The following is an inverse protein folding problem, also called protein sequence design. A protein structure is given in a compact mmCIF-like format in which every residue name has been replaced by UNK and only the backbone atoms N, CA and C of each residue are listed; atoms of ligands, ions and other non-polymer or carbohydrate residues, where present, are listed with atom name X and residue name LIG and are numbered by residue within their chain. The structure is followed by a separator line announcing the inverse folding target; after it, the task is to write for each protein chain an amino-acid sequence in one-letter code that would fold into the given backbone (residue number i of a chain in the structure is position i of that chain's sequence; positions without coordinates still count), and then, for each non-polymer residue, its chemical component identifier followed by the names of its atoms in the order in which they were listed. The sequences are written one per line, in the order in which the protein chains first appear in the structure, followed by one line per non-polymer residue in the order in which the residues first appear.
data_IF_145573905621
#
_entry.id   IF_145573905621
#
_cell.length_a   1.000
_cell.length_b   1.000
_cell.length_c   1.000
_cell.angle_alpha   90.00
_cell.angle_beta   90.00
_cell.angle_gamma   90.00
#
_symmetry.space_group_name_H-M   'P 1'
#
loop_
_entity.id
_entity.type
_entity.pdbx_description
1 polymer ?
#
# COMPACT_ATOMS: atom_id res chain seq x y z
N UNK A 1 -29.97 6.64 15.35
CA UNK A 1 -29.45 6.75 16.70
C UNK A 1 -29.85 6.20 17.51
N UNK A 2 -31.55 6.55 17.72
CA UNK A 2 -32.71 6.20 18.27
C UNK A 2 -33.24 5.39 18.68
N UNK A 3 -33.05 4.11 17.24
CA UNK A 3 -33.43 3.17 17.76
C UNK A 3 -32.82 1.48 18.13
N UNK A 4 -31.38 1.72 17.69
CA UNK A 4 -30.20 0.14 18.29
C UNK A 4 -29.15 0.80 18.89
N UNK A 5 -29.06 1.72 19.58
CA UNK A 5 -28.10 2.23 20.40
C UNK A 5 -26.56 2.13 20.16
N UNK A 6 -25.66 1.54 21.23
CA UNK A 6 -24.51 1.45 21.20
C UNK A 6 -23.87 0.14 20.61
N UNK A 7 -24.70 -0.67 20.31
CA UNK A 7 -24.33 -2.38 19.78
C UNK A 7 -24.42 -2.38 18.33
N UNK A 8 -24.94 -1.17 17.78
CA UNK A 8 -24.85 -0.79 16.27
C UNK A 8 -23.32 -1.32 15.28
N UNK A 9 -22.29 -0.53 16.33
CA UNK A 9 -21.48 -0.36 15.82
C UNK A 9 -20.24 -1.80 16.14
N UNK A 10 -21.00 -2.67 16.93
CA UNK A 10 -20.37 -3.76 17.39
C UNK A 10 -20.69 -5.50 16.82
N UNK A 11 -22.33 -5.27 16.58
CA UNK A 11 -22.63 -6.77 16.33
C UNK A 11 -23.51 -6.48 14.98
N UNK A 12 -23.36 -5.65 13.79
CA UNK A 12 -24.39 -5.51 12.84
C UNK A 12 -23.50 -6.60 11.26
N UNK A 13 -24.46 -7.42 10.87
CA UNK A 13 -23.16 -7.94 9.55
C UNK A 13 -22.69 -7.03 8.60
N UNK A 14 -22.88 -5.41 9.04
CA UNK A 14 -22.50 -4.51 8.01
C UNK A 14 -21.57 -3.44 8.57
N UNK A 15 -21.39 -3.93 9.45
CA UNK A 15 -19.71 -2.92 10.73
C UNK A 15 -19.30 -2.16 10.03
N UNK A 16 -18.80 -2.68 8.54
CA UNK A 16 -17.58 -2.04 8.05
C UNK A 16 -18.55 -0.84 6.96
N UNK A 17 -19.65 -1.36 6.50
CA UNK A 17 -20.23 0.29 6.18
C UNK A 17 -20.92 0.76 7.36
N UNK A 18 -20.90 0.82 7.86
CA UNK A 18 -21.30 1.78 9.26
C UNK A 18 -20.32 2.39 10.10
N UNK A 19 -18.97 2.16 10.20
CA UNK A 19 -17.66 2.53 10.37
C UNK A 19 -17.84 3.67 9.35
N UNK A 20 -17.66 3.23 7.92
CA UNK A 20 -17.29 4.13 6.75
C UNK A 20 -18.50 5.09 6.86
N UNK A 21 -19.67 4.65 6.79
CA UNK A 21 -20.63 5.88 7.02
C UNK A 21 -20.28 7.10 8.53
N UNK A 22 -20.48 6.67 9.39
CA UNK A 22 -19.84 7.48 10.74
C UNK A 22 -18.13 8.36 9.78
N UNK A 23 -16.86 7.35 9.35
CA UNK A 23 -16.27 7.99 8.88
C UNK A 23 -16.48 8.98 8.09
N UNK A 24 -17.23 8.95 7.11
CA UNK A 24 -17.74 9.99 6.18
C UNK A 24 -18.34 11.21 6.66
N UNK A 25 -19.32 11.04 7.66
CA UNK A 25 -20.06 12.30 8.27
C UNK A 25 -18.76 12.67 9.14
N UNK A 26 -18.37 12.42 9.81
CA UNK A 26 -17.05 13.22 10.46
C UNK A 26 -16.10 13.89 9.63
N UNK A 27 -15.87 13.49 8.39
CA UNK A 27 -15.40 14.06 7.51
C UNK A 27 -15.88 15.67 6.55
N UNK A 28 -17.30 15.27 6.45
CA UNK A 28 -17.66 16.12 5.87
C UNK A 28 -18.04 17.25 6.54
N UNK A 29 -18.15 16.72 8.01
CA UNK A 29 -18.07 17.85 9.46
C UNK A 29 -16.91 18.52 9.69
N UNK A 30 -15.98 18.03 9.26
CA UNK A 30 -14.74 18.84 9.80
C UNK A 30 -14.24 19.56 7.92
N UNK A 31 -14.65 19.29 7.15
CA UNK A 31 -14.69 20.11 5.97
C UNK A 31 -15.77 21.06 6.06
N UNK A 32 -17.17 21.57 6.54
CA UNK A 32 -17.84 22.21 6.71
C UNK A 32 -17.81 23.49 7.66
N UNK A 33 -17.04 22.99 8.82
CA UNK A 33 -16.39 23.67 9.72
C UNK A 33 -14.79 24.32 9.60
N UNK A 34 -14.24 23.80 8.25
CA UNK A 34 -12.86 24.28 7.84
C UNK A 34 -13.00 25.55 6.97
N UNK A 35 -14.30 25.23 6.18
CA UNK A 35 -14.87 26.12 4.85
C UNK A 35 -15.15 27.42 6.00
N UNK A 36 -15.86 27.37 6.87
CA UNK A 36 -16.73 28.57 7.67
C UNK A 36 -15.29 29.04 7.78
N UNK A 37 -14.72 28.22 8.70
CA UNK A 37 -13.47 29.20 9.68
C UNK A 37 -12.65 29.32 8.50
N UNK A 38 -12.10 29.60 7.32
CA UNK A 38 -11.74 29.96 6.44
C UNK A 38 -12.00 31.28 5.74
N UNK A 39 -13.98 31.01 5.59
CA UNK A 39 -14.54 32.23 5.16
C UNK A 39 -14.72 33.19 6.22
N UNK A 40 -14.80 32.90 7.97
CA UNK A 40 -14.76 33.65 8.86
C UNK A 40 -13.51 34.25 9.15
N UNK A 41 -12.55 34.18 8.98
CA UNK A 41 -10.80 34.38 9.16
C UNK A 41 -10.34 34.95 8.44
N UNK A 42 -11.24 35.28 6.94
CA UNK A 42 -10.46 36.45 5.93
C UNK A 42 -11.18 38.37 6.38
N UNK A 43 -11.86 38.21 6.47
CA UNK A 43 -12.09 39.77 7.32
C UNK A 43 -10.91 40.71 8.00
N UNK A 44 -10.30 40.18 8.63
CA UNK A 44 -9.02 40.59 9.38
C UNK A 44 -7.39 40.73 9.68
N UNK A 45 -7.47 41.22 8.62
CA UNK A 45 -5.52 41.31 8.43
C UNK A 45 -4.60 41.50 9.48
N UNK A 46 -5.29 42.27 10.86
CA UNK A 46 -4.31 42.13 11.92
C UNK A 46 -3.93 41.32 13.41
N UNK A 47 -4.34 40.56 13.18
CA UNK A 47 -3.78 39.25 14.54
C UNK A 47 -2.93 37.94 13.44
N UNK A 48 -2.05 38.29 12.42
CA UNK A 48 -1.06 37.47 11.46
C UNK A 48 -0.66 36.47 12.26
N UNK A 49 0.02 36.86 13.53
CA UNK A 49 1.74 36.38 13.71
C UNK A 49 1.67 34.97 14.62
N UNK A 50 0.22 35.27 15.63
CA UNK A 50 -0.05 33.96 16.89
C UNK A 50 -0.30 32.91 15.97
N UNK A 51 -1.71 33.44 14.83
CA UNK A 51 -2.82 32.58 14.10
C UNK A 51 -1.83 32.01 12.88
N UNK A 52 -0.95 32.30 12.61
CA UNK A 52 -0.23 31.45 11.77
C UNK A 52 0.16 30.66 11.35
N UNK A 53 0.23 29.58 12.82
CA UNK A 53 0.31 28.25 12.86
C UNK A 53 -0.84 27.16 12.71
N UNK A 54 -2.39 28.00 13.22
CA UNK A 54 -3.14 27.39 13.11
C UNK A 54 -3.85 26.99 11.84
N UNK A 55 -3.69 28.50 10.92
CA UNK A 55 -3.97 28.83 9.52
C UNK A 55 -3.43 27.96 8.56
N UNK A 56 -1.91 28.00 8.87
CA UNK A 56 -1.23 26.72 7.75
C UNK A 56 -1.89 24.96 8.34
N UNK A 57 -2.10 25.32 9.43
CA UNK A 57 -3.09 23.71 9.83
C UNK A 57 -4.40 23.28 9.19
N UNK A 58 -5.22 24.66 9.36
CA UNK A 58 -6.02 24.86 9.03
C UNK A 58 -6.47 24.78 7.33
N UNK A 59 -5.56 25.41 6.58
CA UNK A 59 -4.68 25.60 5.06
C UNK A 59 -4.69 23.73 4.38
N UNK A 60 -3.55 22.96 4.97
CA UNK A 60 -3.63 21.66 5.49
C UNK A 60 -4.76 20.71 5.12
N UNK A 61 -5.43 21.01 6.01
CA UNK A 61 -6.97 20.19 6.48
C UNK A 61 -7.90 20.22 5.29
N UNK A 62 -8.42 21.64 4.87
CA UNK A 62 -8.78 22.04 4.06
C UNK A 62 -8.48 21.65 2.66
N UNK A 63 -7.03 21.50 2.24
CA UNK A 63 -6.48 20.55 1.06
C UNK A 63 -6.82 19.49 1.10
N UNK A 64 -6.77 18.76 1.97
CA UNK A 64 -6.75 17.16 2.29
C UNK A 64 -8.16 16.75 1.83
N UNK A 65 -9.84 17.61 3.34
CA UNK A 65 -10.95 17.47 2.71
C UNK A 65 -11.34 17.83 1.77
N UNK A 66 -10.90 18.31 0.37
CA UNK A 66 -10.97 18.52 -0.90
C UNK A 66 -10.63 16.66 -1.54
N UNK A 67 -9.88 16.10 -1.12
CA UNK A 67 -9.56 14.92 -1.60
C UNK A 67 -10.90 13.95 -1.34
N UNK A 68 -11.03 13.99 0.43
CA UNK A 68 -12.50 13.39 1.13
C UNK A 68 -13.25 13.84 -0.04
N UNK A 69 -13.77 14.74 -0.43
CA UNK A 69 -14.63 14.73 -1.31
C UNK A 69 -15.16 13.90 -2.18
N UNK A 70 -14.13 13.35 -2.94
CA UNK A 70 -14.22 11.74 -3.97
C UNK A 70 -14.69 10.85 -3.10
N UNK A 71 -14.31 10.76 -1.69
CA UNK A 71 -14.93 9.43 -1.15
C UNK A 71 -16.66 9.30 -0.86
N UNK A 72 -17.13 10.76 -0.85
CA UNK A 72 -18.71 11.13 -1.43
C UNK A 72 -19.21 10.26 -2.37
N UNK A 73 -18.60 9.41 -3.57
CA UNK A 73 -18.85 8.73 -4.27
C UNK A 73 -19.02 7.27 -3.57
N UNK A 74 -18.39 6.92 -2.68
CA UNK A 74 -18.80 6.18 -2.40
C UNK A 74 -20.10 5.86 -1.26
N UNK A 75 -20.79 6.81 -0.90
CA UNK A 75 -22.11 7.31 -0.56
C UNK A 75 -22.93 6.75 -1.10
N UNK A 76 -22.85 7.21 -2.35
CA UNK A 76 -23.84 6.83 -3.79
C UNK A 76 -23.63 5.65 -3.95
N UNK A 77 -22.44 4.48 -3.98
CA UNK A 77 -22.36 3.58 -4.29
C UNK A 77 -22.92 2.54 -2.95
N UNK A 78 -23.11 3.14 -1.89
CA UNK A 78 -24.01 2.44 -1.00
C UNK A 78 -25.78 2.45 -1.15
N UNK A 79 -26.02 3.43 -1.86
CA UNK A 79 -27.22 3.57 -1.60
C UNK A 79 -28.31 3.22 -2.73
N UNK A 80 -27.26 2.25 -4.10
CA UNK A 80 -27.70 1.72 -5.24
C UNK A 80 -26.68 0.15 -5.13
N UNK A 81 -28.60 -0.13 -4.03
CA UNK A 81 -28.50 -2.04 -3.95
C UNK A 81 -27.42 -2.39 -4.74
N UNK A 82 -27.55 -2.42 -6.19
CA UNK A 82 -26.97 -2.81 -7.36
C UNK A 82 -25.36 -2.75 -7.44
N UNK A 83 -24.80 -1.82 -7.11
CA UNK A 83 -23.40 -1.13 -7.31
C UNK A 83 -22.84 -2.05 -5.84
N UNK A 84 -23.55 -1.95 -4.71
CA UNK A 84 -23.17 -2.65 -2.93
C UNK A 84 -23.01 -3.92 -3.45
N UNK A 85 -23.80 -4.53 -4.24
CA UNK A 85 -23.70 -6.12 -4.05
C UNK A 85 -22.09 -6.37 -4.95
N UNK A 86 -21.96 -5.46 -5.98
CA UNK A 86 -20.60 -5.77 -6.65
C UNK A 86 -19.40 -5.31 -6.12
N UNK A 87 -19.35 -4.21 -5.39
CA UNK A 87 -18.26 -3.70 -4.42
C UNK A 87 -18.47 -4.89 -3.41
N UNK A 88 -19.31 -5.44 -2.51
CA UNK A 88 -18.71 -7.01 -2.11
C UNK A 88 -18.12 -8.00 -2.71
N UNK A 89 -18.43 -8.56 -3.82
CA UNK A 89 -18.50 -9.05 -4.20
C UNK A 89 -17.13 -8.79 -5.79
N UNK A 90 -16.72 -7.81 -5.23
CA UNK A 90 -14.87 -7.37 -5.47
C UNK A 90 -14.02 -7.51 -4.06
N UNK A 91 -14.84 -7.39 -3.09
CA UNK A 91 -14.26 -7.35 -1.62
C UNK A 91 -13.87 -8.61 -1.44
N UNK A 92 -14.94 -9.44 -2.00
CA UNK A 92 -14.60 -11.17 -1.61
C UNK A 92 -13.86 -11.65 -2.94
N UNK A 93 -12.84 -11.24 -3.86
CA UNK A 93 -12.32 -11.51 -4.67
C UNK A 93 -11.11 -10.86 -4.38
N UNK A 94 -11.01 -9.89 -3.56
CA UNK A 94 -9.48 -9.36 -2.57
C UNK A 94 -9.44 -10.40 -2.02
N UNK A 95 -9.95 -11.03 -0.99
CA UNK A 95 -9.59 -12.04 -0.11
C UNK A 95 -8.86 -13.13 -0.63
N UNK A 96 -9.51 -13.51 -2.05
CA UNK A 96 -9.38 -14.96 -2.69
C UNK A 96 -7.80 -14.08 -3.14
N UNK A 97 -7.55 -12.94 -3.48
CA UNK A 97 -6.38 -12.54 -4.25
C UNK A 97 -5.40 -12.73 -3.06
N UNK A 98 -5.70 -12.14 -1.92
CA UNK A 98 -4.99 -11.72 -0.82
C UNK A 98 -4.01 -13.33 -0.41
N UNK A 99 -4.89 -14.40 -0.71
CA UNK A 99 -4.76 -15.78 -0.12
C UNK A 99 -3.49 -16.61 -1.66
N UNK A 100 -4.03 -15.64 -2.88
CA UNK A 100 -2.92 -15.70 -3.93
C UNK A 100 -1.64 -15.21 -3.89
N UNK A 101 -1.08 -13.87 -3.61
CA UNK A 101 -0.47 -13.16 -2.98
C UNK A 101 0.52 -13.88 -1.82
N UNK A 102 -0.01 -14.72 -0.84
CA UNK A 102 1.07 -15.47 0.09
C UNK A 102 1.19 -16.50 -0.76
N UNK A 103 0.85 -16.91 -1.48
CA UNK A 103 1.27 -18.21 -1.80
C UNK A 103 2.52 -17.42 -2.61
N UNK A 104 2.42 -16.56 -3.44
CA UNK A 104 3.21 -16.51 -4.35
C UNK A 104 4.50 -15.30 -3.83
N UNK A 105 4.41 -14.80 -2.50
CA UNK A 105 4.94 -14.53 -1.46
C UNK A 105 6.41 -15.92 -0.92
N UNK A 106 5.41 -16.76 -0.56
CA UNK A 106 5.97 -18.15 -0.32
C UNK A 106 6.92 -18.60 -1.20
N UNK A 107 6.72 -18.94 -2.63
CA UNK A 107 7.71 -19.18 -3.90
C UNK A 107 8.22 -18.12 -3.98
N UNK A 108 8.15 -17.12 -3.85
CA UNK A 108 9.85 -15.94 -4.30
C UNK A 108 10.55 -16.25 -3.05
N UNK A 109 10.35 -16.81 -1.91
CA UNK A 109 10.92 -16.84 -0.55
C UNK A 109 11.45 -18.41 -0.34
N UNK A 110 11.29 -19.50 -0.89
CA UNK A 110 11.60 -20.76 -1.47
C UNK A 110 12.81 -20.48 -2.50
N UNK A 111 12.43 -19.49 -3.49
CA UNK A 111 13.47 -19.49 -5.01
C UNK A 111 14.63 -18.07 -4.55
N UNK A 112 14.42 -17.28 -3.51
CA UNK A 112 15.31 -16.48 -2.59
C UNK A 112 16.55 -17.28 -1.86
N UNK A 113 15.83 -17.75 -1.28
CA UNK A 113 16.77 -19.21 -0.39
C UNK A 113 17.52 -20.00 -1.35
N UNK A 114 17.12 -20.83 -1.82
CA UNK A 114 17.97 -21.14 -3.08
C UNK A 114 18.76 -20.96 -3.63
N UNK A 115 18.38 -19.93 -4.20
CA UNK A 115 19.69 -19.00 -5.21
C UNK A 115 20.42 -18.70 -3.93
N UNK A 116 19.92 -17.63 -2.68
CA UNK A 116 21.04 -17.03 -2.43
C UNK A 116 22.15 -18.22 -1.60
N UNK A 117 21.66 -19.38 -1.55
CA UNK A 117 22.46 -20.82 -0.84
C UNK A 117 23.46 -20.97 -2.00
N UNK A 118 23.15 -21.26 -3.02
CA UNK A 118 23.72 -21.55 -4.69
C UNK A 118 24.65 -20.42 -4.95
N UNK A 119 24.42 -19.06 -4.27
CA UNK A 119 25.12 -18.03 -4.66
C UNK A 119 26.56 -18.14 -3.28
N UNK A 120 26.17 -18.75 -2.21
CA UNK A 120 26.07 -18.29 -1.32
C UNK A 120 27.95 -19.63 -0.92
N UNK A 121 27.57 -20.73 -1.53
CA UNK A 121 28.51 -21.91 -1.93
C UNK A 121 29.13 -21.66 -3.40
N UNK A 122 28.76 -20.83 -4.22
CA UNK A 122 29.80 -20.95 -5.36
C UNK A 122 30.91 -19.44 -4.56
N UNK A 123 30.21 -18.33 -4.12
CA UNK A 123 31.38 -17.93 -3.38
C UNK A 123 32.61 -18.36 -2.41
N UNK A 124 31.94 -19.35 -2.32
CA UNK A 124 32.59 -19.88 -0.90
C UNK A 124 33.71 -21.09 -1.37
N UNK A 125 33.63 -21.24 -3.00
CA UNK A 125 34.01 -22.17 -3.58
C UNK A 125 35.67 -22.05 -3.70
N UNK A 126 36.26 -21.11 -3.80
CA UNK A 126 37.36 -20.42 -3.79
C UNK A 126 38.28 -20.36 -5.59
N UNK A 127 37.12 -20.89 -6.21
CA UNK A 127 37.35 -20.48 -7.77
C UNK A 127 37.66 -19.15 -8.12
N UNK A 128 38.81 -18.73 -8.71
CA UNK A 128 39.19 -17.58 -9.53
C UNK A 128 38.22 -16.67 -9.98
N UNK A 129 36.67 -16.10 -9.45
CA UNK A 129 35.99 -15.44 -9.65
C UNK A 129 35.92 -13.92 -10.35
N UNK A 130 35.61 -13.74 -11.25
CA UNK A 130 35.61 -12.46 -12.11
C UNK A 130 35.12 -11.57 -11.04
N UNK A 131 35.94 -10.18 -10.52
CA UNK A 131 35.47 -9.29 -9.93
C UNK A 131 33.92 -8.74 -10.13
N UNK A 132 33.72 -8.68 -11.25
CA UNK A 132 32.59 -8.33 -12.13
C UNK A 132 31.50 -8.99 -11.60
N UNK A 133 32.13 -10.49 -11.87
CA UNK A 133 30.29 -11.56 -11.78
C UNK A 133 30.01 -11.48 -10.19
N UNK A 134 31.43 -11.57 -9.05
CA UNK A 134 30.97 -11.39 -7.67
C UNK A 134 30.37 -10.39 -7.47
N UNK A 135 30.42 -9.10 -7.65
CA UNK A 135 29.96 -8.08 -7.65
C UNK A 135 28.32 -8.15 -8.00
N UNK A 136 27.99 -8.57 -9.36
CA UNK A 136 26.47 -8.80 -9.25
C UNK A 136 25.99 -9.95 -8.58
N UNK A 137 26.40 -10.95 -8.45
CA UNK A 137 25.92 -11.68 -7.54
C UNK A 137 26.04 -11.78 -6.11
N UNK A 138 26.49 -10.98 -5.71
CA UNK A 138 26.31 -10.19 -4.34
C UNK A 138 25.37 -8.86 -4.38
N UNK A 139 25.22 -8.11 -5.56
CA UNK A 139 24.24 -7.46 -5.54
C UNK A 139 22.67 -8.13 -5.52
N UNK A 140 22.81 -8.77 -6.61
CA UNK A 140 20.97 -9.24 -6.82
C UNK A 140 20.83 -10.58 -5.94
N UNK A 141 21.73 -11.78 -5.02
CA UNK A 141 21.60 -13.00 -4.78
C UNK A 141 22.25 -13.11 -3.55
N UNK A 142 22.80 -11.60 -2.71
CA UNK A 142 23.59 -12.14 -2.05
C UNK A 142 23.13 -11.63 -0.35
N UNK A 143 21.99 -12.03 -0.30
CA UNK A 143 21.01 -12.03 0.37
C UNK A 143 19.39 -12.63 0.01
N UNK A 144 19.00 -13.33 1.13
CA UNK A 144 17.57 -13.61 1.23
C UNK A 144 16.52 -12.83 0.48
N UNK A 145 16.55 -11.89 1.63
CA UNK A 145 15.86 -10.69 1.34
C UNK A 145 16.27 -9.96 0.16
N UNK A 146 17.54 -9.04 -0.37
CA UNK A 146 17.61 -9.19 -1.71
C UNK A 146 17.42 -10.07 -3.07
N UNK A 147 17.63 -11.07 -3.18
CA UNK A 147 17.21 -12.29 -3.51
C UNK A 147 15.57 -12.34 -4.13
N UNK A 148 14.57 -12.33 -3.29
CA UNK A 148 13.24 -12.08 -2.83
C UNK A 148 12.97 -10.68 -3.66
N UNK A 149 13.39 -9.68 -3.40
CA UNK A 149 12.95 -8.49 -4.32
C UNK A 149 13.79 -8.56 -5.85
N UNK A 150 14.55 -8.92 -6.03
CA UNK A 150 15.36 -8.99 -7.34
C UNK A 150 14.33 -9.74 -8.43
N UNK A 151 13.61 -11.44 -7.56
CA UNK A 151 12.73 -12.22 -8.24
C UNK A 151 10.90 -11.26 -8.10
N UNK A 152 10.99 -10.75 -7.27
CA UNK A 152 9.59 -9.71 -7.20
C UNK A 152 9.91 -8.53 -8.04
N UNK A 153 10.90 -8.11 -8.67
CA UNK A 153 11.37 -7.10 -10.05
C UNK A 153 10.96 -8.12 -11.39
N UNK A 154 11.74 -8.94 -11.38
CA UNK A 154 11.91 -9.49 -12.30
C UNK A 154 9.99 -10.10 -12.76
N UNK A 155 8.84 -10.94 -11.57
CA UNK A 155 7.99 -10.88 -12.24
C UNK A 155 6.93 -9.40 -12.54
N UNK A 156 7.25 -8.59 -11.67
CA UNK A 156 6.49 -6.79 -11.75
C UNK A 156 7.40 -6.15 -12.74
N UNK A 157 7.94 -6.54 -13.87
CA UNK A 157 8.36 -6.13 -14.36
C UNK A 157 9.34 -4.66 -14.26
N UNK A 158 10.02 -4.69 -12.88
CA UNK A 158 10.59 -3.90 -12.86
C UNK A 158 12.05 -3.95 -13.43
N UNK A 159 12.79 -5.10 -13.60
CA UNK A 159 13.96 -5.48 -13.91
C UNK A 159 13.59 -6.98 -15.21
N UNK A 160 14.09 -6.54 -15.96
CA UNK A 160 14.37 -7.89 -16.78
C UNK A 160 15.08 -8.74 -16.42
N UNK A 161 14.34 -9.99 -16.53
CA UNK A 161 14.82 -11.24 -16.28
C UNK A 161 16.17 -12.26 -16.85
N UNK A 162 16.37 -11.40 -17.65
CA UNK A 162 17.62 -11.76 -18.45
C UNK A 162 18.87 -11.18 -17.69
N UNK A 163 18.98 -10.21 -17.45
CA UNK A 163 19.50 -9.15 -16.75
C UNK A 163 20.66 -9.98 -15.54
N UNK A 164 19.27 -10.87 -14.69
CA UNK A 164 19.78 -11.10 -13.45
C UNK A 164 19.53 -12.74 -13.53
N UNK A 165 19.66 -13.75 -14.34
CA UNK A 165 20.33 -14.59 -15.25
C UNK A 165 21.27 -15.22 -15.65
N UNK A 166 21.94 -13.79 -16.41
CA UNK A 166 23.51 -13.83 -16.95
C UNK A 166 24.59 -14.75 -16.22
N UNK A 167 24.69 -13.81 -14.64
CA UNK A 167 25.38 -14.04 -13.37
C UNK A 167 25.37 -15.33 -12.77
N UNK A 168 23.89 -15.58 -13.10
CA UNK A 168 23.16 -17.34 -12.55
C UNK A 168 24.49 -18.34 -13.24
N UNK A 169 23.43 -17.94 -14.70
CA UNK A 169 24.45 -19.36 -15.86
C UNK A 169 26.12 -19.51 -15.49
N UNK A 170 26.43 -18.13 -15.47
CA UNK A 170 28.24 -18.18 -15.22
C UNK A 170 28.59 -18.86 -13.93
N UNK A 171 27.45 -18.94 -13.26
CA UNK A 171 28.30 -19.61 -11.52
C UNK A 171 28.08 -21.06 -11.45
N UNK A 172 26.95 -21.37 -12.14
CA UNK A 172 26.05 -22.79 -11.97
C UNK A 172 25.94 -23.08 -13.14
N UNK A 173 27.11 -24.55 -14.06
CA UNK A 173 27.12 -24.55 -15.46
C UNK A 173 25.46 -25.79 -15.59
N UNK A 174 25.06 -26.38 -14.04
CA UNK A 174 24.32 -27.42 -13.70
C UNK A 174 23.16 -26.99 -13.91
N UNK A 175 22.90 -25.46 -14.65
CA UNK A 175 21.19 -24.84 -14.40
C UNK A 175 21.03 -24.07 -15.36
#
# INVERSE_FOLDING_TARGET
WMAEGRYFLWHSNNLVWNWLDTFLVVTSIVEIVGEISVAVSGGSQAAADLSSIGNMRVIRIVRISRLLRVLRIVRVLRFVRSLRNLVSSIAMTFRSLAWSVVLLVIIIYMFGVLLTDGVTEFLNSGEGIEPMLEKDLRMYFGTVHGAMHTLFRSIANGISWDIVVRPLVQASWFW
#
